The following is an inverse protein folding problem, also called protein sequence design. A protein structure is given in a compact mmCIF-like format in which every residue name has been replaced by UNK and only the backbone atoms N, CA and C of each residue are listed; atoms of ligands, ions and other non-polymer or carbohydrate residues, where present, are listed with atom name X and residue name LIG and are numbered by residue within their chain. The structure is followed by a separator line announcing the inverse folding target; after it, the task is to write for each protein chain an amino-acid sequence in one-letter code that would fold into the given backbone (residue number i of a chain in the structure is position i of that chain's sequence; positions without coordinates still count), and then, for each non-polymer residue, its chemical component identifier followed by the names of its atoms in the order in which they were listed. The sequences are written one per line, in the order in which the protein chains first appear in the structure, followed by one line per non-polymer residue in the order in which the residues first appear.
data_IF_002300742982
#
_entry.id   IF_002300742982
#
_cell.length_a   1.000
_cell.length_b   1.000
_cell.length_c   1.000
_cell.angle_alpha   90.00
_cell.angle_beta   90.00
_cell.angle_gamma   90.00
#
_symmetry.space_group_name_H-M   'P 1'
#
loop_
_entity.id
_entity.type
_entity.pdbx_description
1 polymer ?
#
# COMPACT_ATOMS: atom_id res chain seq x y z
N UNK A 1 3.88 23.15 -10.96
CA UNK A 1 2.41 23.01 -10.83
C UNK A 1 1.89 22.47 -11.47
N UNK A 2 1.10 21.14 -11.64
CA UNK A 2 0.42 20.24 -12.40
C UNK A 2 -0.54 20.94 -13.04
N UNK A 3 -0.29 21.34 -14.60
CA UNK A 3 -1.16 21.89 -15.14
C UNK A 3 -2.79 20.76 -15.16
N UNK A 4 -3.31 20.52 -14.17
CA UNK A 4 -4.06 20.54 -13.41
C UNK A 4 -5.64 20.79 -14.28
N UNK A 5 -5.93 21.33 -15.29
CA UNK A 5 -6.67 21.29 -16.26
C UNK A 5 -8.12 21.26 -15.86
N UNK A 6 -8.49 22.46 -15.14
CA UNK A 6 -10.09 22.44 -14.17
C UNK A 6 -9.77 22.60 -12.88
N UNK A 7 -9.04 22.25 -12.41
CA UNK A 7 -8.83 23.19 -10.88
C UNK A 7 -8.23 24.52 -10.77
N UNK A 8 -8.13 25.14 -11.36
CA UNK A 8 -7.50 26.91 -11.15
C UNK A 8 -8.97 27.67 -10.44
N UNK A 9 -8.60 27.98 -9.32
CA UNK A 9 -8.95 28.73 -8.41
C UNK A 9 -10.03 27.76 -6.97
N UNK A 10 -9.77 26.30 -7.31
CA UNK A 10 -9.96 25.73 -6.40
C UNK A 10 -9.43 25.96 -4.88
N UNK A 11 -9.85 25.94 -3.48
CA UNK A 11 -9.91 25.97 -2.60
C UNK A 11 -8.74 24.74 -2.05
N UNK A 12 -7.94 24.83 -1.63
CA UNK A 12 -6.55 23.86 -1.10
C UNK A 12 -6.54 23.83 -0.05
N UNK A 13 -6.87 22.68 0.93
CA UNK A 13 -6.13 22.23 2.20
C UNK A 13 -5.56 20.74 2.35
N UNK A 14 -4.47 21.20 3.16
CA UNK A 14 -3.13 20.00 3.09
C UNK A 14 -3.98 18.86 4.08
N UNK A 15 -3.87 17.88 3.44
CA UNK A 15 -3.96 16.33 4.63
C UNK A 15 -3.15 16.16 5.44
N UNK A 16 -3.39 15.65 6.40
CA UNK A 16 -2.60 15.20 7.51
C UNK A 16 -1.33 13.91 7.31
N UNK A 17 -0.03 14.71 7.35
CA UNK A 17 1.10 13.56 7.19
C UNK A 17 0.91 12.03 7.73
N UNK A 18 0.37 10.86 6.90
CA UNK A 18 0.46 9.63 7.86
C UNK A 18 1.31 8.55 7.46
N UNK A 19 2.53 9.51 7.77
CA UNK A 19 3.46 8.57 7.57
C UNK A 19 4.51 8.55 6.24
N UNK A 20 3.75 9.08 5.51
CA UNK A 20 4.59 9.19 4.02
C UNK A 20 5.39 10.42 4.16
N UNK A 21 6.83 10.42 3.30
CA UNK A 21 7.28 11.72 3.09
C UNK A 21 6.88 12.37 1.66
N UNK A 22 5.57 12.05 1.25
CA UNK A 22 4.67 12.59 0.37
C UNK A 22 3.67 13.74 1.04
N UNK A 23 3.53 14.61 0.37
CA UNK A 23 2.29 15.85 0.50
C UNK A 23 1.12 15.24 -0.08
N UNK A 24 0.00 15.68 0.87
CA UNK A 24 -1.06 15.35 0.33
C UNK A 24 -2.03 16.56 0.36
N UNK A 25 -2.87 17.11 -0.80
CA UNK A 25 -3.80 17.85 -0.05
C UNK A 25 -5.38 17.60 -1.27
N UNK A 26 -5.96 18.42 -0.52
CA UNK A 26 -7.65 18.12 -0.81
C UNK A 26 -7.86 19.55 -1.93
N UNK A 27 -8.26 19.29 -3.12
CA UNK A 27 -8.96 20.27 -3.81
C UNK A 27 -10.24 20.58 -4.07
N UNK A 28 -11.12 21.32 -3.90
CA UNK A 28 -12.59 21.58 -3.96
C UNK A 28 -12.47 23.06 -4.69
N UNK A 29 -13.47 22.14 -5.45
CA UNK A 29 -14.10 23.46 -6.70
C UNK A 29 -15.41 23.03 -7.22
N UNK A 30 -16.34 24.11 -6.94
CA UNK A 30 -17.69 24.07 -7.22
C UNK A 30 -18.64 22.90 -7.28
N UNK A 31 -18.88 22.14 -6.08
CA UNK A 31 -19.03 20.44 -5.33
C UNK A 31 -18.25 19.90 -5.48
N UNK A 32 -17.05 19.51 -6.55
CA UNK A 32 -16.27 18.62 -6.81
C UNK A 32 -15.14 18.54 -5.83
N UNK A 33 -14.56 17.36 -5.58
CA UNK A 33 -13.53 17.33 -4.62
C UNK A 33 -12.40 16.21 -5.68
N UNK A 34 -11.13 16.49 -5.16
CA UNK A 34 -9.93 15.69 -5.46
C UNK A 34 -8.33 15.99 -4.58
N UNK A 35 -7.99 14.97 -4.73
CA UNK A 35 -6.68 14.72 -4.03
C UNK A 35 -5.24 15.28 -4.70
N UNK A 36 -4.77 16.00 -4.56
CA UNK A 36 -3.32 16.54 -5.34
C UNK A 36 -2.33 15.50 -4.16
N UNK A 37 -1.90 14.63 -4.60
CA UNK A 37 -0.02 13.76 -4.45
C UNK A 37 0.84 14.22 -4.83
N UNK A 38 1.94 14.91 -3.79
CA UNK A 38 3.04 15.34 -4.40
C UNK A 38 4.36 14.88 -4.15
N UNK A 39 4.85 14.33 -4.64
CA UNK A 39 6.32 13.48 -4.48
C UNK A 39 7.36 14.57 -5.27
N UNK A 40 8.73 13.94 -4.84
CA UNK A 40 9.70 14.52 -5.07
C UNK A 40 10.01 14.34 -6.37
N UNK A 41 9.97 15.57 -7.59
CA UNK A 41 10.65 15.51 -9.25
C UNK A 41 11.41 13.77 -9.65
N UNK A 42 10.65 13.56 -10.63
CA UNK A 42 11.19 12.48 -11.19
C UNK A 42 11.75 11.05 -10.18
N UNK A 43 10.59 10.84 -9.51
CA UNK A 43 11.21 9.94 -8.40
C UNK A 43 10.40 8.98 -9.12
N UNK A 44 11.38 7.60 -9.17
CA UNK A 44 10.65 6.41 -9.66
C UNK A 44 9.70 5.79 -8.89
N UNK A 45 9.71 6.33 -7.69
CA UNK A 45 8.69 5.94 -6.51
C UNK A 45 7.08 6.79 -6.49
N UNK A 46 7.46 8.03 -7.12
CA UNK A 46 6.31 8.43 -7.78
C UNK A 46 5.55 7.52 -8.97
N UNK A 47 6.01 7.25 -10.16
CA UNK A 47 5.65 6.29 -11.14
C UNK A 47 5.08 5.18 -10.92
N UNK A 48 5.61 4.47 -10.31
CA UNK A 48 4.90 3.40 -9.30
C UNK A 48 3.79 3.48 -8.62
N UNK A 49 3.68 4.03 -7.86
CA UNK A 49 2.57 4.51 -7.34
C UNK A 49 1.11 5.57 -8.11
N UNK A 50 1.53 5.66 -9.24
CA UNK A 50 0.47 6.03 -9.84
C UNK A 50 0.19 5.11 -10.83
N UNK A 51 1.38 4.19 -11.54
CA UNK A 51 0.74 2.98 -11.76
C UNK A 51 0.51 1.69 -11.51
N UNK A 52 0.37 1.39 -10.20
CA UNK A 52 -0.36 0.70 -9.11
C UNK A 52 -1.81 1.24 -8.62
N UNK A 53 -1.65 2.63 -8.34
CA UNK A 53 -3.25 3.01 -8.22
C UNK A 53 -3.92 2.53 -8.94
N UNK A 54 -3.65 3.17 -10.38
CA UNK A 54 -4.54 2.72 -11.87
C UNK A 54 -4.64 1.67 -12.21
N UNK A 55 -3.77 0.79 -12.08
CA UNK A 55 -4.15 -0.56 -12.31
C UNK A 55 -5.29 -0.87 -10.88
N UNK A 56 -4.94 -1.08 -10.17
CA UNK A 56 -6.23 -1.23 -9.00
C UNK A 56 -7.62 -0.84 -9.22
N UNK A 57 -7.75 0.59 -9.44
CA UNK A 57 -8.69 0.65 -9.59
C UNK A 57 -9.08 0.61 -11.41
N UNK A 58 -8.66 0.15 -11.94
CA UNK A 58 -8.98 -1.01 -13.49
C UNK A 58 -9.74 -2.25 -12.64
N UNK A 59 -9.13 -2.61 -12.02
CA UNK A 59 -9.35 -4.16 -11.76
C UNK A 59 -10.24 -4.55 -10.96
N UNK A 60 -10.71 -3.08 -10.05
CA UNK A 60 -11.79 -2.96 -8.66
C UNK A 60 -11.47 -3.52 -7.53
N UNK A 61 -10.02 -3.30 -7.30
CA UNK A 61 -9.04 -3.48 -6.07
C UNK A 61 -8.62 -2.50 -5.63
N UNK A 62 -9.45 -1.95 -5.16
CA UNK A 62 -9.97 -0.42 -4.04
C UNK A 62 -8.39 0.74 -4.53
N UNK A 63 -8.40 0.90 -5.71
CA UNK A 63 -7.38 2.06 -6.16
C UNK A 63 -8.23 3.50 -6.48
N UNK A 64 -7.55 3.93 -5.57
CA UNK A 64 -7.87 5.65 -6.22
C UNK A 64 -7.67 5.92 -7.49
N UNK A 65 -8.91 6.37 -8.92
CA UNK A 65 -8.73 6.75 -10.00
C UNK A 65 -7.73 7.98 -10.01
N UNK A 66 -6.67 7.73 -10.80
CA UNK A 66 -6.15 8.69 -11.56
C UNK A 66 -6.47 9.65 -12.62
N UNK A 67 -6.42 10.62 -11.94
CA UNK A 67 -7.29 11.65 -12.63
C UNK A 67 -6.20 12.57 -13.79
N UNK A 68 -4.87 12.77 -13.45
CA UNK A 68 -3.76 13.24 -14.31
C UNK A 68 -2.64 13.08 -13.21
N UNK A 69 -1.49 12.90 -14.00
CA UNK A 69 -0.37 13.03 -13.66
C UNK A 69 1.00 13.42 -14.62
N UNK A 70 1.78 14.36 -13.73
CA UNK A 70 3.18 14.99 -13.42
C UNK A 70 4.79 14.23 -13.36
N UNK A 71 4.75 13.67 -14.00
CA UNK A 71 5.86 12.67 -13.30
C UNK A 71 7.29 13.81 -13.25
N UNK A 72 7.40 15.16 -14.36
CA UNK A 72 8.86 16.16 -14.15
C UNK A 72 8.74 16.96 -12.92
N UNK A 73 6.99 16.85 -12.61
CA UNK A 73 7.22 18.03 -11.35
C UNK A 73 6.55 16.95 -9.99
N UNK A 74 6.58 15.44 -10.35
CA UNK A 74 6.48 14.71 -9.34
C UNK A 74 4.72 14.49 -8.56
N UNK A 75 3.74 15.14 -9.29
CA UNK A 75 2.59 15.29 -9.13
C UNK A 75 1.53 14.63 -9.54
N UNK A 76 0.60 14.20 -8.61
CA UNK A 76 -0.26 13.10 -9.33
C UNK A 76 -1.99 14.07 -8.71
N UNK A 77 -2.70 14.00 -9.35
CA UNK A 77 -4.32 14.49 -9.18
C UNK A 77 -5.11 13.17 -9.08
N UNK A 78 -5.49 12.70 -8.30
CA UNK A 78 -6.06 11.37 -7.92
C UNK A 78 -7.47 12.05 -7.43
N UNK A 79 -8.56 11.11 -7.19
CA UNK A 79 -9.99 10.92 -6.88
C UNK A 79 -10.11 10.76 -5.22
N UNK A 80 -10.89 11.39 -4.90
CA UNK A 80 -10.81 11.85 -3.55
C UNK A 80 -11.87 10.93 -2.70
N UNK A 81 -11.23 10.57 -1.67
CA UNK A 81 -12.31 8.93 -1.65
C UNK A 81 -12.44 9.17 -0.27
N UNK A 82 -12.36 10.41 0.39
CA UNK A 82 -13.05 11.04 1.60
C UNK A 82 -12.36 11.03 2.77
N UNK A 83 -13.05 11.13 3.82
CA UNK A 83 -12.56 11.07 5.34
C UNK A 83 -12.23 9.74 5.68
N UNK A 84 -13.37 8.40 5.84
CA UNK A 84 -13.87 7.62 6.75
C UNK A 84 -12.65 6.50 6.20
N UNK A 85 -12.06 6.64 6.86
CA UNK A 85 -11.19 5.43 7.55
C UNK A 85 -11.97 4.24 8.41
N UNK A 86 -11.32 3.01 7.80
CA UNK A 86 -11.78 2.00 8.25
C UNK A 86 -11.75 1.94 9.64
N UNK A 87 -10.14 2.69 10.38
CA UNK A 87 -10.34 2.81 11.99
C UNK A 87 -11.73 3.74 12.08
N UNK A 88 -11.72 4.89 11.64
CA UNK A 88 -12.84 5.53 12.04
C UNK A 88 -14.43 4.95 11.90
N UNK A 89 -14.53 4.53 11.02
CA UNK A 89 -15.66 3.64 10.44
C UNK A 89 -16.06 2.77 11.76
N UNK A 90 -15.21 1.86 12.13
CA UNK A 90 -14.81 0.90 12.56
C UNK A 90 -15.12 0.95 14.51
N UNK A 91 -14.94 2.45 14.72
CA UNK A 91 -15.02 3.08 16.32
C UNK A 91 -16.04 3.91 16.53
N UNK A 92 -16.83 4.28 15.06
CA UNK A 92 -18.02 4.90 15.29
C UNK A 92 -19.50 4.17 16.52
N UNK A 93 -19.91 4.95 17.07
CA UNK A 93 -21.26 4.65 17.60
C UNK A 93 -22.03 3.54 16.71
N UNK A 94 -22.65 2.07 17.05
CA UNK A 94 -23.24 1.42 16.16
C UNK A 94 -22.57 0.72 15.33
N UNK A 95 -21.35 0.79 15.17
CA UNK A 95 -20.60 0.26 14.23
C UNK A 95 -20.91 -1.26 13.90
N UNK A 96 -21.07 -1.99 12.47
CA UNK A 96 -21.08 -3.56 12.77
C UNK A 96 -19.40 -3.64 12.30
N UNK A 97 -18.72 -4.06 12.96
CA UNK A 97 -17.21 -3.76 12.85
C UNK A 97 -17.26 -5.05 12.02
N UNK A 98 -17.96 -6.69 12.09
CA UNK A 98 -17.88 -7.75 11.54
C UNK A 98 -18.20 -7.32 9.94
N UNK A 99 -19.56 -7.04 9.37
CA UNK A 99 -19.52 -6.50 8.06
C UNK A 99 -18.29 -5.70 7.75
N UNK A 100 -18.11 -4.65 8.28
CA UNK A 100 -16.80 -3.88 7.75
C UNK A 100 -15.39 -4.47 7.18
N UNK A 101 -15.76 -4.89 8.17
CA UNK A 101 -14.23 -6.02 8.41
C UNK A 101 -14.13 -7.13 7.18
N UNK A 102 -15.67 -7.79 6.88
CA UNK A 102 -15.68 -8.71 6.43
C UNK A 102 -15.51 -8.19 4.46
N UNK A 103 -16.19 -7.21 4.41
CA UNK A 103 -15.86 -6.31 2.80
C UNK A 103 -14.28 -6.25 2.58
N UNK A 104 -13.90 -5.77 4.17
CA UNK A 104 -11.91 -5.65 3.73
C UNK A 104 -10.91 -7.17 3.87
N UNK A 105 -12.01 -8.21 4.19
CA UNK A 105 -10.81 -9.39 3.81
C UNK A 105 -11.29 -9.95 2.50
N UNK A 106 -12.85 -9.61 1.90
CA UNK A 106 -12.85 -9.77 0.58
C UNK A 106 -11.89 -9.11 -0.28
N UNK A 107 -11.92 -7.60 -0.25
CA UNK A 107 -11.16 -6.99 -0.98
C UNK A 107 -9.37 -7.11 -1.01
N UNK A 108 -9.08 -7.59 -0.12
CA UNK A 108 -7.98 -8.32 0.17
C UNK A 108 -7.88 -9.95 -0.22
N UNK A 109 -8.31 -11.13 -0.33
CA UNK A 109 -8.50 -12.02 -0.67
C UNK A 109 -8.59 -11.81 -2.84
N UNK A 110 -9.08 -10.47 -3.00
CA UNK A 110 -9.20 -10.27 -4.28
C UNK A 110 -7.98 -9.62 -5.13
N UNK A 111 -7.76 -8.72 -4.01
CA UNK A 111 -6.08 -8.05 -4.15
C UNK A 111 -5.02 -9.45 -4.77
N UNK A 112 -5.08 -10.70 -3.19
CA UNK A 112 -3.89 -11.38 -3.84
C UNK A 112 -4.74 -12.32 -4.92
N UNK A 113 -5.94 -12.64 -5.31
CA UNK A 113 -6.01 -13.70 -5.99
C UNK A 113 -5.98 -13.60 -7.42
N UNK A 114 -6.94 -12.56 -7.48
CA UNK A 114 -6.95 -11.85 -9.17
C UNK A 114 -5.87 -10.58 -9.44
N UNK A 115 -5.84 -9.70 -8.41
CA UNK A 115 -4.37 -8.70 -8.72
C UNK A 115 -3.43 -9.58 -8.99
N UNK A 116 -2.67 -10.69 -8.29
CA UNK A 116 -1.52 -11.49 -8.78
C UNK A 116 -1.87 -11.83 -10.33
N UNK A 117 -2.78 -12.40 -10.41
CA UNK A 117 -3.18 -13.06 -11.90
C UNK A 117 -3.25 -12.18 -13.26
N UNK A 118 -3.57 -11.05 -12.75
CA UNK A 118 -3.47 -9.47 -13.57
C UNK A 118 -2.30 -8.89 -13.65
N UNK A 119 -1.14 -9.06 -12.97
CA UNK A 119 -0.14 -8.10 -12.24
C UNK A 119 0.23 -8.10 -13.97
N UNK A 120 0.81 -8.93 -14.95
CA UNK A 120 1.08 -8.37 -15.83
C UNK A 120 1.03 -6.95 -17.16
N UNK A 121 -0.66 -6.79 -16.60
CA UNK A 121 -0.89 -5.52 -17.00
C UNK A 121 -0.37 -4.47 -15.80
N UNK A 122 0.66 -4.76 -14.86
CA UNK A 122 1.03 -3.80 -14.10
C UNK A 122 2.40 -4.21 -13.96
N UNK A 123 3.62 -4.29 -14.61
CA UNK A 123 4.93 -4.72 -14.09
C UNK A 123 5.73 -3.59 -12.87
N UNK A 124 4.89 -2.71 -12.62
CA UNK A 124 5.44 -1.85 -10.98
C UNK A 124 4.86 -2.20 -10.32
N UNK A 125 3.91 -2.84 -10.14
CA UNK A 125 3.12 -3.75 -9.12
C UNK A 125 3.67 -4.17 -8.34
N UNK A 126 4.43 -5.42 -9.31
CA UNK A 126 5.05 -6.78 -9.38
C UNK A 126 6.63 -6.17 -9.01
N UNK A 127 7.15 -4.82 -9.51
CA UNK A 127 8.53 -4.80 -9.73
C UNK A 127 9.90 -5.41 -8.11
N UNK A 128 9.21 -4.95 -7.27
CA UNK A 128 9.53 -5.87 -5.90
C UNK A 128 9.27 -7.37 -5.61
N UNK A 129 10.31 -7.61 -4.75
CA UNK A 129 10.08 -8.72 -4.04
C UNK A 129 9.87 -8.69 -2.56
N UNK A 130 9.01 -8.94 -1.59
CA UNK A 130 9.43 -9.21 -0.21
C UNK A 130 9.81 -10.47 -0.15
N UNK A 131 10.87 -10.73 -0.13
CA UNK A 131 11.64 -12.29 -0.09
C UNK A 131 12.17 -12.50 1.48
N UNK A 132 12.88 -13.58 1.83
CA UNK A 132 13.59 -14.07 2.72
C UNK A 132 14.80 -13.32 3.34
N UNK A 133 15.11 -12.40 2.33
CA UNK A 133 16.20 -11.25 2.85
C UNK A 133 15.22 -10.24 3.67
N UNK A 134 14.20 -9.69 3.45
CA UNK A 134 13.45 -8.74 3.93
C UNK A 134 12.84 -9.04 5.42
N UNK A 135 12.39 -10.36 5.06
CA UNK A 135 12.37 -10.65 6.18
C UNK A 135 13.32 -10.14 7.44
N UNK A 136 14.10 -10.99 7.28
CA UNK A 136 15.09 -10.90 7.84
C UNK A 136 15.89 -9.67 8.49
N UNK A 137 15.63 -9.04 7.27
CA UNK A 137 15.84 -7.50 7.74
C UNK A 137 15.38 -6.91 8.14
N UNK A 138 14.06 -7.19 8.24
CA UNK A 138 12.86 -6.53 9.26
C UNK A 138 12.95 -7.08 11.15
N UNK A 139 13.26 -8.44 10.45
CA UNK A 139 13.27 -9.16 12.15
C UNK A 139 14.53 -8.90 13.07
N UNK A 140 15.76 -8.56 12.22
CA UNK A 140 16.83 -7.61 12.51
C UNK A 140 16.27 -6.55 13.07
N UNK A 141 16.06 -5.59 12.54
CA UNK A 141 15.38 -3.85 13.37
C UNK A 141 14.69 -4.23 14.06
N UNK A 142 13.88 -5.07 14.35
CA UNK A 142 12.85 -5.24 15.78
C UNK A 142 13.56 -6.29 16.87
N UNK A 143 14.79 -7.00 16.40
CA UNK A 143 15.38 -7.21 17.93
C UNK A 143 16.69 -6.12 17.80
N UNK A 144 17.05 -5.34 17.01
CA UNK A 144 17.85 -4.22 17.92
C UNK A 144 16.83 -3.00 18.10
N UNK A 145 15.84 -2.69 17.72
CA UNK A 145 15.09 -1.53 17.98
C UNK A 145 14.27 -1.16 19.14
N UNK A 146 13.78 -2.86 19.21
CA UNK A 146 12.21 -3.10 19.57
C UNK A 146 13.21 -3.50 21.07
N UNK A 147 13.75 -5.45 20.74
CA UNK A 147 14.06 -5.94 21.61
C UNK A 147 15.55 -5.55 22.41
N UNK A 148 16.74 -4.94 21.98
CA UNK A 148 17.46 -4.63 22.73
C UNK A 148 17.75 -2.91 23.02
N UNK A 149 16.99 -2.21 22.16
CA UNK A 149 17.48 -0.49 22.53
C UNK A 149 16.10 -0.02 23.17
N UNK A 150 14.38 -0.19 23.57
CA UNK A 150 13.35 0.01 23.62
C UNK A 150 13.39 -0.81 24.68
N UNK A 151 13.35 -1.98 25.07
CA UNK A 151 12.76 -2.92 26.08
C UNK A 151 14.23 -3.12 27.04
N UNK A 152 15.71 -3.05 25.86
CA UNK A 152 16.89 -3.37 27.24
C UNK A 152 16.54 -4.90 27.24
N UNK A 153 16.35 -5.80 26.91
CA UNK A 153 16.44 -7.28 26.52
C UNK A 153 18.13 -7.52 26.55
N UNK A 154 18.93 -8.17 27.49
CA UNK A 154 20.20 -8.90 27.77
C UNK A 154 20.45 -9.87 26.36
N UNK A 155 21.59 -9.28 25.56
CA UNK A 155 21.86 -10.70 24.82
C UNK A 155 21.97 -12.27 24.70
N UNK A 156 22.24 -12.30 26.46
CA UNK A 156 21.73 -13.73 26.62
C UNK A 156 20.93 -14.02 26.62
N UNK A 157 19.70 -13.36 26.31
CA UNK A 157 18.42 -13.68 26.60
C UNK A 157 17.74 -13.49 25.16
N UNK A 158 18.40 -12.94 24.48
CA UNK A 158 18.00 -13.05 22.62
C UNK A 158 19.08 -14.10 22.01
N UNK A 159 19.73 -15.12 22.95
CA UNK A 159 20.24 -16.17 22.40
C UNK A 159 19.46 -17.09 21.54
N UNK A 160 19.63 -17.51 20.20
CA UNK A 160 18.83 -18.24 19.27
C UNK A 160 18.04 -17.64 18.35
N UNK A 161 17.52 -16.26 19.12
CA UNK A 161 16.85 -15.86 18.20
C UNK A 161 16.76 -15.69 16.85
N UNK A 162 18.42 -15.32 16.35
CA UNK A 162 18.44 -15.41 14.95
C UNK A 162 17.98 -16.58 14.19
N UNK A 163 18.29 -17.73 14.83
CA UNK A 163 18.04 -18.83 14.19
C UNK A 163 16.42 -19.01 13.85
N UNK A 164 15.73 -19.00 15.06
CA UNK A 164 14.07 -18.84 14.90
C UNK A 164 13.58 -18.01 13.55
N UNK A 165 14.21 -16.83 13.74
CA UNK A 165 13.59 -15.43 12.67
C UNK A 165 14.14 -15.96 11.26
N UNK A 166 15.42 -17.15 10.96
CA UNK A 166 15.81 -18.00 9.95
C UNK A 166 14.88 -18.52 9.40
N UNK A 167 14.36 -19.56 10.49
CA UNK A 167 13.78 -20.52 10.08
C UNK A 167 12.26 -20.18 9.91
N UNK A 168 11.47 -19.13 10.06
CA UNK A 168 10.15 -18.71 10.02
C UNK A 168 10.45 -17.57 8.82
N UNK A 169 11.34 -17.21 8.23
CA UNK A 169 11.89 -16.27 7.16
C UNK A 169 11.88 -17.43 5.76
N UNK A 170 12.18 -18.70 5.91
CA UNK A 170 12.33 -19.74 5.22
C UNK A 170 10.81 -20.18 4.78
N UNK A 171 10.52 -20.51 6.23
CA UNK A 171 8.96 -21.01 6.44
C UNK A 171 7.64 -20.09 5.34
N UNK A 172 8.06 -18.75 5.75
CA UNK A 172 6.91 -17.79 4.72
C UNK A 172 7.44 -18.04 3.31
N UNK A 173 9.10 -17.44 3.56
CA UNK A 173 9.01 -17.59 1.60
C UNK A 173 8.96 -18.39 0.73
N UNK A 174 8.85 -19.82 1.49
CA UNK A 174 8.25 -20.98 0.86
C UNK A 174 7.07 -21.05 0.43
N UNK A 175 6.07 -20.06 0.83
CA UNK A 175 4.86 -19.58 0.52
C UNK A 175 4.33 -19.38 -0.43
N UNK A 176 3.38 -19.30 -1.49
CA UNK A 176 2.97 -18.77 -2.77
C UNK A 176 2.81 -17.32 -2.55
N UNK A 177 3.55 -16.32 -3.59
CA UNK A 177 3.58 -15.14 -3.70
C UNK A 177 2.31 -14.83 -3.89
N UNK A 178 2.21 -13.81 -3.73
CA UNK A 178 0.88 -12.73 -3.97
C UNK A 178 1.32 -11.35 -4.07
N UNK A 179 0.03 -10.44 -4.90
CA UNK A 179 0.09 -9.13 -4.57
C UNK A 179 0.06 -8.51 -2.84
N UNK A 180 0.88 -8.05 -2.26
CA UNK A 180 0.89 -7.51 -0.90
C UNK A 180 0.52 -6.25 -1.16
N UNK A 181 0.03 -5.36 -0.22
CA UNK A 181 0.01 -4.25 0.01
C UNK A 181 0.37 -4.19 1.62
N UNK A 182 1.71 -3.71 1.88
CA UNK A 182 2.88 -3.74 3.03
C UNK A 182 1.69 -2.35 4.08
N UNK A 183 1.48 -1.44 3.50
CA UNK A 183 0.47 -0.99 5.09
C UNK A 183 -1.13 -1.32 4.86
N UNK A 184 -1.17 -2.33 4.94
CA UNK A 184 -2.77 -2.92 4.68
C UNK A 184 -3.56 -2.30 6.08
N UNK A 185 -3.33 -1.52 6.80
CA UNK A 185 -3.67 -1.14 8.05
C UNK A 185 -5.34 -0.37 7.92
N UNK A 186 -5.93 -0.58 8.84
CA UNK A 186 -7.26 0.20 9.01
C UNK A 186 -7.48 1.83 9.01
N UNK A 187 -6.26 2.28 8.55
CA UNK A 187 -6.11 3.56 9.02
C UNK A 187 -5.76 4.26 7.25
N UNK A 188 -4.96 3.23 6.43
CA UNK A 188 -5.03 3.54 4.87
C UNK A 188 -5.80 3.04 3.84
N UNK A 189 -7.36 2.51 4.73
CA UNK A 189 -8.22 2.12 4.04
C UNK A 189 -9.33 3.36 4.10
N UNK A 190 -9.74 3.44 3.40
CA UNK A 190 -11.05 4.74 3.28
C UNK A 190 -12.29 4.02 2.32
N UNK A 191 -13.45 4.03 3.52
CA UNK A 191 -14.82 3.58 2.59
C UNK A 191 -14.66 2.06 1.58
N UNK A 192 -13.50 1.39 1.53
CA UNK A 192 -13.61 0.51 0.74
C UNK A 192 -12.48 0.25 -0.43
N UNK A 193 -11.87 1.44 -0.32
CA UNK A 193 -10.95 1.55 -1.11
C UNK A 193 -9.14 1.67 -0.47
N UNK A 194 -8.55 1.21 -0.97
CA UNK A 194 -6.66 1.54 -0.36
C UNK A 194 -6.16 2.75 -0.57
N UNK A 195 -5.79 3.48 0.06
CA UNK A 195 -4.47 4.88 -0.37
C UNK A 195 -3.45 3.99 -1.19
N UNK A 196 -3.39 4.98 -2.01
CA UNK A 196 -1.89 4.62 -2.59
C UNK A 196 -0.66 4.40 -2.61
N UNK A 197 0.19 4.26 -1.43
CA UNK A 197 0.81 4.24 -0.85
C UNK A 197 1.74 3.03 0.00
N UNK A 198 2.67 2.66 -0.12
CA UNK A 198 3.06 1.20 0.48
C UNK A 198 2.72 -0.12 -0.26
N UNK A 199 2.61 -0.40 -1.74
CA UNK A 199 2.37 -1.23 -2.17
C UNK A 199 3.57 -2.14 -2.97
N UNK A 200 3.82 -3.41 -2.33
CA UNK A 200 5.31 -4.39 -2.94
C UNK A 200 4.69 -5.72 -2.99
N UNK A 201 5.05 -5.80 -4.23
CA UNK A 201 4.55 -7.99 -4.38
C UNK A 201 5.66 -8.51 -3.85
N UNK A 202 5.66 -9.68 -3.61
CA UNK A 202 6.76 -10.97 -3.42
C UNK A 202 6.38 -11.15 -5.14
N UNK A 203 7.85 -11.03 -6.23
CA UNK A 203 7.83 -11.48 -7.07
C UNK A 203 8.29 -12.77 -7.30
N UNK A 204 7.69 -14.01 -8.11
CA UNK A 204 7.78 -15.49 -8.38
C UNK A 204 7.24 -15.69 -9.50
N UNK A 205 7.04 -14.62 -10.52
CA UNK A 205 6.38 -14.77 -12.05
C UNK A 205 7.60 -16.06 -12.75
N UNK A 206 7.67 -17.06 -12.53
CA UNK A 206 8.01 -18.53 -13.16
C UNK A 206 7.05 -18.97 -13.12
N UNK A 207 6.45 -19.12 -14.67
CA UNK A 207 5.71 -20.23 -15.64
C UNK A 207 6.05 -21.11 -15.09
N UNK A 208 4.98 -22.08 -13.97
CA UNK A 208 4.71 -23.04 -13.58
C UNK A 208 4.39 -23.87 -14.89
N UNK A 209 4.03 -25.09 -15.64
CA UNK A 209 4.17 -25.80 -16.51
C UNK A 209 2.34 -26.16 -16.82
N UNK A 210 1.70 -25.93 -17.89
CA UNK A 210 0.37 -25.98 -17.94
C UNK A 210 -0.14 -27.37 -17.02
N UNK A 211 -1.36 -27.23 -17.19
CA UNK A 211 -1.77 -29.12 -17.06
C UNK A 211 -1.83 -30.03 -17.56
N UNK A 212 -0.54 -30.91 -17.66
CA UNK A 212 -0.69 -31.75 -18.26
C UNK A 212 -2.31 -32.76 -18.29
N UNK A 213 -2.72 -33.36 -19.40
CA UNK A 213 -3.74 -33.88 -20.04
C UNK A 213 -3.28 -35.03 -20.35
#
# INVERSE_FOLDING_TARGET
MVRAGGWEGAEVARLAPEGSDRGFWRLRRGGASAVLMKDRPRDPEFDRSVAVAAFLHAEDLGGAAVLGADREDGAALMEDLGDDSLHRLAHAPGADRPALYGAVVDLLAGLQARGTARSAACPLACDRVFGREDLLAETAYFRRRFLREDRGVPEADLAGLDAEFAALADAVAAQPRALMHRDFQSRNILAGATVASGWSTCRGCGSGPGPTT
#
